data_IF_083660191598
#
_entry.id   IF_083660191598
#
_cell.length_a   1.000
_cell.length_b   1.000
_cell.length_c   1.000
_cell.angle_alpha   90.00
_cell.angle_beta   90.00
_cell.angle_gamma   90.00
#
_symmetry.space_group_name_H-M   'P 1'
#
loop_
_entity.id
_entity.type
_entity.pdbx_description
1 polymer ?
#
# COMPACT_ATOMS: atom_id res chain seq x y z
N UNK A 1 -22.89 3.68 6.01
CA UNK A 1 -21.77 3.15 5.00
C UNK A 1 -21.79 2.10 4.56
N UNK A 2 -21.16 1.58 3.75
CA UNK A 2 -20.70 0.04 3.50
C UNK A 2 -19.19 0.56 3.10
N UNK A 3 -18.02 -0.31 3.57
CA UNK A 3 -16.93 0.04 2.90
C UNK A 3 -16.53 -1.67 2.33
N UNK A 4 -15.95 -2.00 1.07
CA UNK A 4 -15.71 -3.01 0.55
C UNK A 4 -14.37 -2.98 -0.34
N UNK A 5 -13.76 -4.03 -0.71
CA UNK A 5 -12.25 -3.81 -1.74
C UNK A 5 -13.15 -4.66 -3.35
N UNK A 6 -12.83 -3.86 -4.06
CA UNK A 6 -13.05 -3.48 -5.84
C UNK A 6 -13.16 -5.11 -5.73
N UNK A 7 -12.24 -6.36 -5.76
CA UNK A 7 -12.27 -7.49 -6.87
C UNK A 7 -12.01 -8.40 -5.34
N UNK A 8 -11.96 -8.35 -4.09
CA UNK A 8 -11.21 -9.37 -3.25
C UNK A 8 -12.80 -10.09 -2.41
N UNK A 9 -12.94 -10.87 -2.04
CA UNK A 9 -13.39 -11.31 -0.57
C UNK A 9 -13.22 -10.90 0.26
N UNK A 10 -13.88 -10.84 1.52
CA UNK A 10 -13.39 -10.53 2.99
C UNK A 10 -12.30 -11.47 3.56
N UNK A 11 -10.96 -11.29 3.77
CA UNK A 11 -10.03 -11.96 4.19
C UNK A 11 -9.11 -10.44 4.93
N UNK A 12 -9.31 -10.58 6.15
CA UNK A 12 -8.67 -9.67 7.25
C UNK A 12 -7.01 -10.09 7.05
N UNK A 13 -6.91 -11.44 7.25
CA UNK A 13 -5.39 -11.44 6.64
C UNK A 13 -4.57 -10.42 5.93
N UNK A 14 -5.07 -9.75 4.67
CA UNK A 14 -4.90 -9.25 3.97
C UNK A 14 -4.59 -7.96 4.04
N UNK A 15 -3.32 -7.08 3.65
CA UNK A 15 -2.78 -6.26 4.14
C UNK A 15 -4.27 -5.14 3.57
N UNK A 16 -4.69 -4.63 2.32
CA UNK A 16 -5.95 -4.44 2.09
C UNK A 16 -7.23 -3.98 2.97
N UNK A 17 -7.51 -5.50 3.18
CA UNK A 17 -8.59 -5.84 4.69
C UNK A 17 -8.24 -4.57 6.20
N UNK A 18 -6.97 -4.57 6.44
CA UNK A 18 -6.43 -4.47 7.59
C UNK A 18 -6.58 -2.75 7.13
N UNK A 19 -6.23 -2.21 6.04
CA UNK A 19 -6.64 -0.48 6.03
C UNK A 19 -8.14 -0.32 5.91
N UNK A 20 -9.07 -0.78 5.53
CA UNK A 20 -10.04 -1.37 5.65
C UNK A 20 -10.72 -1.30 6.73
N UNK A 21 -10.36 -2.17 7.97
CA UNK A 21 -10.36 -2.09 9.23
C UNK A 21 -10.37 -0.99 10.06
N UNK A 22 -9.69 0.16 9.73
CA UNK A 22 -8.17 1.01 10.52
C UNK A 22 -9.51 2.33 9.68
N UNK A 23 -9.97 2.02 8.75
CA UNK A 23 -11.09 3.27 7.89
C UNK A 23 -12.40 2.62 8.77
N UNK A 24 -13.04 1.73 9.15
CA UNK A 24 -14.06 1.46 9.92
C UNK A 24 -14.14 2.03 10.86
N UNK A 25 -13.06 1.42 12.05
CA UNK A 25 -12.93 1.82 13.67
C UNK A 25 -12.58 3.89 13.51
N UNK A 26 -11.86 4.27 12.48
CA UNK A 26 -12.21 6.17 12.55
C UNK A 26 -13.15 6.25 12.21
N UNK A 27 -14.12 5.76 11.34
CA UNK A 27 -15.58 6.15 10.45
C UNK A 27 -16.38 6.44 11.82
N UNK A 28 -16.58 4.80 12.35
CA UNK A 28 -17.20 4.78 13.70
C UNK A 28 -16.71 5.79 14.97
N UNK A 29 -15.37 5.66 15.56
CA UNK A 29 -15.17 6.76 16.41
C UNK A 29 -15.70 7.57 16.65
N UNK A 30 -15.22 8.27 15.34
CA UNK A 30 -15.43 9.94 14.89
C UNK A 30 -16.95 10.28 14.80
N UNK A 31 -18.27 9.40 14.90
CA UNK A 31 -19.83 9.38 14.73
C UNK A 31 -20.08 10.33 13.62
N UNK A 32 -19.44 10.02 12.09
CA UNK A 32 -19.46 10.52 11.08
C UNK A 32 -20.74 10.01 10.42
N UNK A 33 -20.88 8.63 10.69
CA UNK A 33 -22.04 7.29 10.17
C UNK A 33 -22.59 6.78 11.08
N UNK A 34 -23.82 6.58 10.97
CA UNK A 34 -24.85 5.80 11.95
C UNK A 34 -24.55 4.42 12.07
N UNK A 35 -23.96 3.94 10.82
CA UNK A 35 -23.37 2.63 10.49
C UNK A 35 -22.42 2.79 9.66
N UNK A 36 -21.07 1.62 9.90
CA UNK A 36 -20.16 1.65 8.59
C UNK A 36 -19.82 0.02 9.06
N UNK A 37 -19.79 -0.41 7.75
CA UNK A 37 -19.87 -2.03 7.61
C UNK A 37 -19.01 -2.54 6.33
N UNK A 38 -18.08 -3.28 6.47
CA UNK A 38 -17.12 -4.13 5.61
C UNK A 38 -18.17 -5.48 5.04
N UNK A 39 -18.29 -5.24 3.97
CA UNK A 39 -19.17 -5.85 3.13
C UNK A 39 -18.33 -6.74 1.70
N UNK A 40 -18.18 -8.06 1.51
CA UNK A 40 -17.27 -8.17 -0.06
C UNK A 40 -18.24 -8.28 -1.16
N UNK A 41 -18.06 -8.09 -2.18
CA UNK A 41 -18.70 -8.50 -3.53
C UNK A 41 -19.72 -9.84 -3.05
N UNK A 42 -19.74 -10.71 -2.64
CA UNK A 42 -20.68 -11.85 -2.49
C UNK A 42 -22.08 -11.60 -1.59
N UNK A 43 -21.49 -10.83 -0.62
CA UNK A 43 -22.41 -9.88 0.67
C UNK A 43 -23.26 -9.22 0.23
N UNK A 44 -22.75 -8.53 -0.92
CA UNK A 44 -23.53 -7.30 -1.97
C UNK A 44 -24.62 -7.72 -2.57
N UNK A 45 -24.44 -8.89 -3.53
CA UNK A 45 -24.91 -9.51 -4.57
C UNK A 45 -26.84 -9.07 -4.92
N UNK A 46 -27.41 -9.22 -3.47
CA UNK A 46 -28.84 -9.05 -3.35
C UNK A 46 -29.02 -7.50 -2.53
N UNK A 47 -28.28 -6.64 -2.76
CA UNK A 47 -28.07 -5.19 -2.07
C UNK A 47 -28.37 -4.59 -4.17
N UNK A 48 -29.51 -3.92 -3.55
CA UNK A 48 -30.09 -3.18 -4.88
C UNK A 48 -29.46 -1.60 -4.48
N UNK A 49 -29.40 -1.26 -3.37
CA UNK A 49 -29.07 0.40 -3.52
C UNK A 49 -28.09 0.36 -1.88
N UNK A 50 -26.99 1.68 -2.32
CA UNK A 50 -26.60 1.86 -0.99
C UNK A 50 -26.16 3.32 -0.88
N UNK A 51 -26.77 3.71 0.41
CA UNK A 51 -26.35 5.55 0.22
C UNK A 51 -25.20 6.06 -0.30
N UNK A 52 -24.18 5.25 1.30
CA UNK A 52 -22.25 5.84 1.02
C UNK A 52 -21.91 4.53 0.73
N UNK A 53 -21.27 4.74 -0.49
CA UNK A 53 -20.58 3.71 -0.83
C UNK A 53 -18.93 3.76 -1.02
N UNK A 54 -17.57 2.80 -0.08
CA UNK A 54 -16.64 3.10 -0.42
C UNK A 54 -15.67 1.97 -1.01
N UNK A 55 -15.30 1.91 -1.89
CA UNK A 55 -14.45 1.23 -2.57
C UNK A 55 -12.56 1.39 -2.77
N UNK A 56 -12.59 0.35 -2.13
CA UNK A 56 -10.78 0.35 -1.61
C UNK A 56 -9.70 -0.77 -3.16
N UNK A 57 -9.37 0.34 -3.68
CA UNK A 57 -9.22 -0.08 -5.15
C UNK A 57 -7.21 -0.75 -4.75
N UNK A 58 -7.18 -1.94 -5.27
CA UNK A 58 -5.20 -2.14 -4.73
C UNK A 58 -5.18 -3.06 -6.19
N UNK A 59 -5.61 -2.68 -7.59
CA UNK A 59 -4.80 -3.27 -8.72
C UNK A 59 -6.20 -2.95 -10.08
N UNK A 60 -6.06 -3.39 -11.02
CA UNK A 60 -6.68 -3.10 -12.29
C UNK A 60 -8.50 -3.65 -11.93
N UNK A 61 -8.45 -4.71 -11.25
CA UNK A 61 -9.66 -5.16 -11.54
C UNK A 61 -10.97 -5.09 -10.69
N UNK A 62 -12.41 -4.59 -10.57
CA UNK A 62 -13.37 -4.50 -10.33
C UNK A 62 -14.10 -5.47 -10.58
N UNK A 63 -15.10 -6.05 -9.26
CA UNK A 63 -16.07 -6.93 -9.63
C UNK A 63 -17.36 -6.38 -10.45
N UNK A 64 -18.10 -7.48 -11.02
CA UNK A 64 -19.10 -6.66 -11.55
C UNK A 64 -20.39 -5.99 -10.43
N UNK A 65 -20.69 -6.68 -9.41
CA UNK A 65 -21.44 -6.17 -8.38
C UNK A 65 -21.22 -5.08 -7.81
N UNK A 66 -19.72 -4.52 -7.48
CA UNK A 66 -19.68 -3.47 -7.10
C UNK A 66 -19.41 -2.15 -8.05
N UNK A 67 -19.30 -2.68 -9.16
CA UNK A 67 -19.71 -1.57 -10.34
C UNK A 67 -21.04 -1.65 -10.59
N UNK A 68 -21.86 -2.07 -10.65
CA UNK A 68 -23.40 -2.08 -10.22
C UNK A 68 -23.52 -1.43 -9.28
N UNK A 69 -23.29 -1.38 -8.07
CA UNK A 69 -23.72 -0.72 -6.50
C UNK A 69 -22.99 0.66 -6.63
N UNK A 70 -22.06 0.92 -7.48
CA UNK A 70 -21.47 2.33 -7.31
C UNK A 70 -21.93 2.94 -8.63
N UNK A 71 -22.40 2.60 -9.60
CA UNK A 71 -23.42 3.46 -10.36
C UNK A 71 -24.43 3.78 -9.69
N UNK A 72 -25.02 3.19 -8.70
CA UNK A 72 -26.93 3.41 -8.13
C UNK A 72 -26.42 4.05 -6.71
N UNK A 73 -25.40 3.96 -6.17
CA UNK A 73 -25.14 4.59 -5.18
C UNK A 73 -25.48 6.25 -4.95
N UNK A 74 -25.94 6.90 -3.59
CA UNK A 74 -26.08 8.28 -3.49
C UNK A 74 -24.56 9.05 -3.17
N UNK A 75 -23.40 8.83 -2.91
CA UNK A 75 -21.95 9.17 -2.64
C UNK A 75 -21.52 8.09 -2.89
N UNK A 76 -20.20 8.29 -3.83
CA UNK A 76 -19.08 7.64 -4.08
C UNK A 76 -18.13 7.81 -3.50
N UNK A 77 -17.31 7.31 -3.08
CA UNK A 77 -15.82 7.24 -2.80
C UNK A 77 -14.94 6.15 -3.07
N UNK A 78 -13.76 6.58 -3.95
CA UNK A 78 -12.68 5.56 -4.42
C UNK A 78 -11.47 5.81 -3.51
N UNK A 79 -10.81 4.64 -2.84
CA UNK A 79 -9.95 5.01 -1.78
C UNK A 79 -8.95 3.86 -2.98
N UNK A 80 -7.75 4.71 -3.28
CA UNK A 80 -6.51 4.08 -4.34
C UNK A 80 -5.58 3.67 -3.34
N UNK A 81 -5.52 2.42 -2.88
CA UNK A 81 -4.19 1.86 -2.43
C UNK A 81 -2.78 1.82 -3.42
N UNK A 82 -2.85 1.54 -4.40
CA UNK A 82 -2.16 0.89 -5.47
C UNK A 82 -2.09 1.74 -6.57
N UNK A 83 -0.72 2.46 -7.37
CA UNK A 83 -0.84 3.32 -8.72
C UNK A 83 -1.32 2.13 -9.54
N UNK A 84 -1.50 1.01 -9.74
CA UNK A 84 -2.31 0.25 -10.33
C UNK A 84 -3.96 0.85 -10.73
N UNK A 85 -4.11 1.69 -10.99
CA UNK A 85 -5.65 2.01 -11.09
C UNK A 85 -6.65 1.01 -11.76
N UNK A 86 -8.08 0.88 -11.28
CA UNK A 86 -8.99 0.05 -12.03
C UNK A 86 -9.23 0.81 -13.44
N UNK A 87 -9.02 -0.34 -14.08
CA UNK A 87 -9.81 0.58 -15.57
C UNK A 87 -11.01 0.43 -16.05
N UNK A 88 -12.06 -0.28 -15.06
CA UNK A 88 -13.50 -0.58 -14.98
C UNK A 88 -13.60 0.91 -13.49
N UNK A 89 -13.03 1.30 -13.41
CA UNK A 89 -13.63 2.77 -12.90
C UNK A 89 -14.46 3.79 -13.98
N UNK A 90 -13.66 3.65 -15.20
CA UNK A 90 -14.25 4.56 -16.33
C UNK A 90 -15.83 3.93 -16.70
N UNK A 91 -16.48 2.95 -16.07
CA UNK A 91 -17.57 2.14 -16.77
C UNK A 91 -18.75 2.92 -15.34
N UNK A 92 -18.46 3.28 -14.67
CA UNK A 92 -19.33 4.20 -13.69
C UNK A 92 -19.92 5.56 -13.80
N UNK A 93 -19.24 5.86 -14.63
CA UNK A 93 -19.75 7.51 -15.78
C UNK A 93 -20.33 8.30 -14.66
N UNK A 94 -19.95 8.49 -13.21
CA UNK A 94 -20.48 9.32 -12.39
C UNK A 94 -19.50 9.83 -11.33
N UNK A 95 -19.92 10.98 -10.80
CA UNK A 95 -18.59 11.41 -10.14
C UNK A 95 -18.47 10.82 -8.85
N UNK A 96 -17.38 10.63 -7.85
CA UNK A 96 -17.12 10.45 -7.11
C UNK A 96 -15.67 11.01 -6.28
N UNK A 97 -15.66 11.15 -5.16
CA UNK A 97 -14.44 11.23 -4.07
C UNK A 97 -13.27 10.44 -4.13
N UNK A 98 -12.30 10.74 -4.79
CA UNK A 98 -10.92 9.99 -4.54
C UNK A 98 -10.04 10.09 -3.79
N UNK A 99 -9.72 9.38 -3.00
CA UNK A 99 -9.19 9.01 -1.67
C UNK A 99 -7.59 8.05 -2.09
N UNK A 100 -6.47 9.05 -1.79
CA UNK A 100 -5.18 8.38 -2.44
C UNK A 100 -3.86 8.07 -0.90
N UNK A 101 -2.84 7.35 -0.75
CA UNK A 101 -2.21 7.61 0.22
C UNK A 101 -1.11 8.76 -0.47
N UNK A 102 -1.38 9.23 -1.35
CA UNK A 102 -0.08 9.67 -2.06
C UNK A 102 0.44 11.07 -1.76
N UNK A 103 1.19 11.20 -1.06
CA UNK A 103 1.86 12.60 -0.45
C UNK A 103 2.06 13.51 -1.04
N UNK A 104 2.19 12.95 -2.39
CA UNK A 104 2.78 14.10 -3.37
C UNK A 104 1.78 15.65 -4.07
N UNK A 105 0.92 14.49 -3.38
CA UNK A 105 -0.39 15.53 -4.24
C UNK A 105 -1.41 15.79 -3.23
N UNK A 106 -0.93 15.81 -1.64
CA UNK A 106 -1.61 16.74 -0.66
C UNK A 106 -2.06 18.17 -0.87
N UNK A 107 -1.01 19.03 -1.37
CA UNK A 107 -0.77 20.37 -1.41
C UNK A 107 -1.46 20.80 -2.95
N UNK A 108 -1.86 19.83 -3.70
CA UNK A 108 -2.08 20.19 -5.11
C UNK A 108 -3.46 20.82 -5.05
N UNK A 109 -4.13 21.39 -6.19
CA UNK A 109 -5.62 21.66 -6.67
C UNK A 109 -6.11 20.46 -7.35
N UNK A 110 -7.14 20.29 -7.57
CA UNK A 110 -8.03 19.38 -8.42
C UNK A 110 -7.07 18.82 -9.73
N UNK A 111 -7.28 20.21 -10.13
CA UNK A 111 -6.89 20.14 -11.80
C UNK A 111 -5.41 20.03 -11.92
N UNK A 112 -4.48 20.05 -11.16
CA UNK A 112 -3.08 19.68 -10.61
C UNK A 112 -2.46 18.04 -10.55
N UNK A 113 -4.03 17.62 -9.19
CA UNK A 113 -3.23 16.47 -9.29
C UNK A 113 -4.39 15.30 -10.41
N UNK A 114 -5.17 15.91 -11.00
CA UNK A 114 -5.84 15.13 -12.53
C UNK A 114 -4.05 15.63 -13.16
N UNK A 115 -3.92 16.55 -13.78
CA UNK A 115 -2.56 16.67 -14.37
C UNK A 115 -1.93 15.66 -14.32
N UNK A 116 -1.15 15.79 -12.55
CA UNK A 116 0.38 14.83 -12.27
C UNK A 116 -0.10 13.33 -12.49
N UNK A 117 -1.73 12.78 -11.91
CA UNK A 117 -2.30 11.37 -12.12
C UNK A 117 -2.16 11.21 -13.72
N UNK A 118 -2.51 11.60 -14.77
CA UNK A 118 -2.39 11.57 -15.96
C UNK A 118 -0.83 11.74 -16.58
N UNK A 119 -0.25 11.89 -15.82
CA UNK A 119 1.18 11.79 -16.53
C UNK A 119 1.77 10.60 -16.02
N UNK A 120 1.51 9.97 -14.83
CA UNK A 120 1.85 8.84 -14.30
C UNK A 120 1.42 7.64 -14.78
N UNK A 121 -0.12 7.83 -14.28
CA UNK A 121 -1.30 6.44 -15.10
C UNK A 121 -1.94 7.06 -16.38
N UNK A 122 -1.28 6.97 -17.46
CA UNK A 122 -2.35 7.37 -18.55
C UNK A 122 -3.35 6.83 -18.55
N UNK A 123 -3.67 5.83 -18.18
CA UNK A 123 -4.99 5.28 -18.15
C UNK A 123 -5.88 5.45 -17.22
N UNK A 124 -5.76 6.32 -16.45
CA UNK A 124 -6.81 6.84 -15.26
C UNK A 124 -7.88 7.56 -16.23
N UNK A 125 -9.26 7.36 -15.72
CA UNK A 125 -10.00 8.24 -16.75
C UNK A 125 -10.29 9.30 -15.02
N UNK A 126 -10.02 10.51 -15.14
CA UNK A 126 -10.25 11.63 -14.51
C UNK A 126 -11.20 12.10 -14.48
N UNK A 127 -12.10 12.23 -15.38
CA UNK A 127 -13.61 12.84 -15.83
C UNK A 127 -14.21 13.30 -15.08
N UNK A 128 -14.78 12.20 -13.92
CA UNK A 128 -15.68 11.80 -13.02
C UNK A 128 -15.04 12.02 -11.92
N UNK A 129 -14.20 12.89 -11.36
CA UNK A 129 -13.17 12.89 -10.16
C UNK A 129 -14.10 14.00 -9.89
N UNK A 130 -15.05 14.02 -8.73
CA UNK A 130 -15.43 15.36 -7.94
C UNK A 130 -14.31 16.06 -7.29
N UNK A 131 -13.58 15.57 -6.07
CA UNK A 131 -12.76 15.83 -5.95
C UNK A 131 -11.87 14.92 -5.10
N UNK A 132 -10.22 15.60 -4.45
CA UNK A 132 -9.70 14.63 -4.81
C UNK A 132 -8.90 14.99 -2.58
N UNK A 133 -8.42 14.02 -2.20
CA UNK A 133 -8.09 13.76 -0.72
C UNK A 133 -6.85 12.61 -0.68
N UNK A 134 -6.19 13.63 0.28
CA UNK A 134 -4.96 12.64 0.68
C UNK A 134 -5.20 12.10 2.26
N UNK A 135 -5.16 10.98 2.13
CA UNK A 135 -5.03 9.88 3.32
C UNK A 135 -3.65 9.61 3.80
N UNK A 136 -2.70 9.64 4.88
CA UNK A 136 -1.84 8.96 5.03
C UNK A 136 -1.34 7.34 5.79
N UNK A 137 -1.91 6.46 4.77
CA UNK A 137 -1.33 4.90 4.90
C UNK A 137 -0.69 4.92 6.28
N UNK A 138 0.42 5.00 6.02
CA UNK A 138 1.62 5.24 7.24
C UNK A 138 0.88 5.56 8.70
N UNK A 139 0.71 6.91 8.55
CA UNK A 139 -0.16 7.13 9.88
C UNK A 139 -1.18 6.27 10.07
N UNK A 140 -2.27 5.55 9.25
CA UNK A 140 -2.83 4.48 9.84
C UNK A 140 -2.03 3.63 10.69
N UNK A 141 -1.51 2.64 10.17
CA UNK A 141 -0.38 2.05 10.90
C UNK A 141 0.22 2.27 12.27
N UNK A 142 0.83 3.76 12.44
CA UNK A 142 0.74 4.64 13.35
C UNK A 142 -0.01 4.80 14.65
N UNK A 143 -1.33 4.88 14.02
CA UNK A 143 -2.30 5.17 14.74
C UNK A 143 -2.96 3.70 15.67
N UNK A 144 -3.25 2.85 14.73
CA UNK A 144 -4.16 1.79 14.72
C UNK A 144 -2.72 0.43 15.59
N UNK A 145 -2.72 0.70 16.63
CA UNK A 145 -1.73 -0.56 17.37
C UNK A 145 -2.59 -1.72 17.51
N UNK A 146 -3.17 -2.18 17.14
CA UNK A 146 -3.80 -3.47 16.58
C UNK A 146 -3.30 -3.66 15.23
N UNK A 147 -3.40 -2.76 14.54
CA UNK A 147 -3.22 -3.45 13.21
C UNK A 147 -1.49 -3.69 13.17
N UNK A 148 -0.01 -2.98 14.31
CA UNK A 148 0.74 -3.39 14.24
C UNK A 148 1.21 -5.04 15.18
N UNK A 149 0.11 -4.98 15.90
CA UNK A 149 0.04 -5.86 16.99
C UNK A 149 -0.10 -7.56 15.75
N UNK A 150 -1.27 -7.76 15.02
CA UNK A 150 -0.92 -8.43 13.82
C UNK A 150 -0.20 -8.85 13.46
N UNK A 151 0.66 -8.07 13.00
CA UNK A 151 2.43 -8.63 12.43
C UNK A 151 2.89 -9.17 13.29
N UNK A 152 2.89 -9.02 14.79
CA UNK A 152 3.64 -9.10 16.01
C UNK A 152 3.00 -10.73 16.39
N UNK A 153 1.18 -11.16 16.62
CA UNK A 153 1.19 -12.61 16.43
C UNK A 153 1.15 -13.77 15.61
N UNK A 154 1.88 -13.10 14.71
CA UNK A 154 2.08 -14.18 13.74
C UNK A 154 4.06 -14.57 13.48
N UNK A 155 4.85 -13.64 14.12
CA UNK A 155 6.29 -13.96 14.46
C UNK A 155 6.61 -15.29 15.09
N UNK A 156 7.27 -15.78 14.27
CA UNK A 156 7.61 -17.19 14.94
C UNK A 156 8.86 -17.33 16.29
N UNK A 157 8.58 -17.81 16.95
CA UNK A 157 9.06 -18.12 18.27
C UNK A 157 10.51 -18.13 18.26
N UNK A 158 11.16 -19.14 17.05
CA UNK A 158 12.27 -19.19 16.62
C UNK A 158 12.75 -18.63 15.62
N UNK A 159 13.08 -17.44 15.12
CA UNK A 159 13.95 -17.10 14.19
C UNK A 159 15.31 -17.42 13.89
N UNK A 160 15.48 -17.91 13.59
CA UNK A 160 17.02 -17.93 12.83
C UNK A 160 17.63 -16.34 12.21
N UNK A 161 18.69 -15.73 12.13
CA UNK A 161 19.25 -14.68 11.32
C UNK A 161 19.84 -15.23 10.60
N UNK A 162 19.76 -14.99 9.45
CA UNK A 162 20.40 -15.66 8.26
C UNK A 162 21.01 -14.21 7.91
N UNK A 163 22.26 -14.33 7.51
CA UNK A 163 23.72 -13.64 6.89
C UNK A 163 23.21 -12.97 5.44
N UNK A 164 22.44 -13.61 5.06
CA UNK A 164 21.61 -13.05 3.37
C UNK A 164 20.80 -11.45 3.95
N UNK A 165 20.62 -10.69 2.52
CA UNK A 165 19.60 -10.00 3.07
C UNK A 165 18.34 -10.38 2.22
N UNK A 166 16.98 -9.47 2.95
CA UNK A 166 16.00 -10.01 1.88
C UNK A 166 15.41 -9.18 1.27
N UNK A 167 14.32 -9.28 0.37
CA UNK A 167 13.64 -8.24 -0.52
C UNK A 167 12.09 -9.16 -0.46
N UNK A 168 11.44 -8.19 -0.33
CA UNK A 168 9.67 -8.41 -0.28
C UNK A 168 9.08 -7.73 -1.03
N UNK A 169 8.70 -8.23 -2.03
CA UNK A 169 7.99 -7.12 -2.86
C UNK A 169 7.82 -7.86 -4.47
N UNK A 170 6.79 -7.00 -5.50
CA UNK A 170 6.96 -7.68 -7.13
C UNK A 170 8.03 -7.39 -7.48
N UNK A 171 8.22 -8.38 -8.32
CA UNK A 171 9.23 -8.21 -9.82
C UNK A 171 8.38 -7.23 -10.52
N UNK A 172 8.85 -6.01 -10.95
CA UNK A 172 8.64 -4.68 -11.78
C UNK A 172 10.32 -4.72 -12.65
N UNK A 173 9.47 -3.82 -13.77
CA UNK A 173 10.80 -3.68 -14.64
C UNK A 173 11.93 -2.62 -13.88
N UNK A 174 11.12 -1.53 -13.77
CA UNK A 174 11.84 -0.37 -13.17
C UNK A 174 13.20 -0.82 -12.21
N UNK A 175 12.46 -1.96 -11.30
CA UNK A 175 13.18 -2.16 -10.08
C UNK A 175 13.98 -3.16 -10.51
N UNK A 176 14.04 -3.92 -11.53
CA UNK A 176 15.13 -5.30 -11.73
C UNK A 176 16.29 -5.42 -11.80
N UNK A 177 16.64 -4.09 -12.56
CA UNK A 177 18.45 -3.76 -12.69
C UNK A 177 18.72 -3.69 -11.32
N UNK A 178 18.13 -2.96 -10.41
CA UNK A 178 18.91 -2.14 -9.55
C UNK A 178 18.79 -4.11 -8.31
N UNK A 179 17.76 -4.97 -8.30
CA UNK A 179 17.73 -5.94 -7.81
C UNK A 179 18.63 -7.21 -8.58
N UNK A 180 19.12 -7.29 -9.61
CA UNK A 180 20.12 -7.66 -10.37
C UNK A 180 21.69 -7.28 -9.58
N UNK A 181 22.03 -6.11 -9.79
CA UNK A 181 23.07 -5.42 -9.16
C UNK A 181 22.92 -5.64 -7.87
N UNK A 182 22.13 -5.91 -6.41
CA UNK A 182 22.03 -6.27 -5.47
C UNK A 182 22.52 -7.65 -5.76
N UNK A 183 21.96 -8.35 -6.08
CA UNK A 183 21.94 -10.00 -6.21
C UNK A 183 23.29 -10.44 -6.49
N UNK A 184 23.90 -9.60 -7.83
CA UNK A 184 25.43 -9.73 -7.68
C UNK A 184 26.58 -9.37 -7.18
N UNK A 185 25.88 -8.73 -6.11
CA UNK A 185 27.26 -8.24 -4.82
C UNK A 185 26.88 -9.04 -3.61
N UNK A 186 25.81 -9.68 -3.04
CA UNK A 186 25.31 -10.35 -1.98
C UNK A 186 24.37 -11.11 -2.38
N UNK A 187 24.14 -12.32 -1.38
CA UNK A 187 22.68 -13.49 -1.48
C UNK A 187 22.09 -12.58 -1.13
N UNK A 188 20.64 -12.86 -1.76
CA UNK A 188 19.11 -12.14 -1.46
C UNK A 188 18.06 -13.47 -1.26
N UNK A 189 17.60 -13.07 -0.43
CA UNK A 189 16.48 -14.12 -0.06
C UNK A 189 14.96 -13.57 -0.82
N UNK A 190 14.59 -13.81 -1.88
CA UNK A 190 13.56 -12.99 -2.53
C UNK A 190 12.13 -13.76 -1.92
N UNK A 191 10.91 -12.70 -1.50
CA UNK A 191 10.08 -12.98 -1.13
C UNK A 191 8.69 -12.16 -2.39
N UNK A 192 8.46 -12.88 -3.46
CA UNK A 192 7.19 -12.43 -4.10
C UNK A 192 6.52 -13.21 -5.09
N UNK A 193 5.76 -13.37 -6.08
CA UNK A 193 4.92 -14.04 -7.01
C UNK A 193 5.66 -14.19 -7.91
N UNK A 194 7.15 -14.51 -7.99
CA UNK A 194 7.93 -14.57 -9.16
C UNK A 194 8.95 -16.05 -8.51
N UNK A 195 9.80 -16.17 -9.92
CA UNK A 195 10.74 -17.42 -9.69
C UNK A 195 11.94 -16.82 -9.77
N UNK A 196 13.02 -17.67 -9.65
CA UNK A 196 14.01 -17.46 -10.23
C UNK A 196 14.20 -17.32 -12.14
N UNK A 197 13.39 -18.36 -12.80
CA UNK A 197 13.10 -18.04 -14.10
C UNK A 197 12.39 -17.06 -14.60
N UNK A 198 11.30 -16.81 -13.95
CA UNK A 198 10.87 -15.03 -13.79
C UNK A 198 12.26 -13.59 -14.01
N UNK A 199 12.60 -14.13 -12.71
CA UNK A 199 13.70 -13.17 -12.20
C UNK A 199 15.00 -13.13 -13.44
N UNK A 200 15.58 -14.30 -13.93
CA UNK A 200 16.19 -14.24 -15.23
C UNK A 200 15.95 -13.57 -16.40
N UNK A 201 14.76 -13.56 -16.64
CA UNK A 201 13.90 -13.43 -17.70
C UNK A 201 13.58 -12.11 -17.77
N UNK A 202 13.48 -11.39 -16.68
CA UNK A 202 13.29 -9.96 -16.74
C UNK A 202 13.84 -9.63 -16.45
N UNK A 203 15.64 -9.83 -15.90
CA UNK A 203 17.43 -9.38 -15.81
C UNK A 203 18.05 -9.08 -17.21
N UNK A 204 17.23 -10.39 -18.35
CA UNK A 204 18.33 -10.78 -19.60
C UNK A 204 19.43 -11.50 -19.09
N UNK A 205 19.67 -11.30 -17.93
CA UNK A 205 21.01 -12.25 -17.23
C UNK A 205 21.48 -13.46 -17.27
N UNK A 206 22.11 -13.53 -17.79
CA UNK A 206 22.92 -14.97 -17.81
C UNK A 206 23.66 -15.52 -16.69
N UNK A 207 23.70 -15.18 -15.53
CA UNK A 207 23.78 -15.43 -14.66
C UNK A 207 22.90 -16.67 -13.74
N UNK A 208 23.21 -17.18 -13.03
CA UNK A 208 22.07 -18.07 -12.08
C UNK A 208 21.62 -17.97 -10.93
N UNK A 209 22.58 -16.54 -10.32
CA UNK A 209 21.35 -16.57 -9.01
C UNK A 209 21.72 -17.74 -8.10
N UNK A 210 23.15 -18.62 -7.86
CA UNK A 210 22.40 -20.10 -6.90
C UNK A 210 22.98 -19.28 -5.75
N UNK A 211 23.26 -18.45 -5.45
CA UNK A 211 23.16 -18.16 -4.27
C UNK A 211 22.42 -17.24 -3.24
N UNK A 212 21.39 -16.68 -4.48
CA UNK A 212 20.06 -16.59 -4.13
C UNK A 212 19.18 -17.68 -3.88
N UNK A 213 17.99 -17.04 -2.77
CA UNK A 213 16.69 -17.70 -2.62
C UNK A 213 15.65 -17.17 -3.43
N UNK A 214 14.68 -18.11 -3.55
CA UNK A 214 13.52 -17.20 -4.17
C UNK A 214 12.33 -18.16 -3.27
N UNK A 215 11.60 -17.32 -2.07
CA UNK A 215 11.00 -18.14 -1.04
C UNK A 215 9.64 -18.40 -1.46
N UNK A 216 9.53 -17.97 -2.37
CA UNK A 216 7.98 -17.43 -3.16
C UNK A 216 7.05 -16.58 -2.57
N UNK A 217 5.47 -16.49 -2.56
CA UNK A 217 4.96 -15.55 -1.85
C UNK A 217 4.70 -15.45 -0.32
N UNK A 218 5.00 -14.77 0.24
CA UNK A 218 4.68 -14.46 1.40
C UNK A 218 3.26 -13.99 1.90
N UNK A 219 2.88 -14.10 2.86
CA UNK A 219 1.88 -13.44 4.00
C UNK A 219 1.76 -12.32 3.87
N UNK A 220 1.18 -11.20 3.83
CA UNK A 220 0.88 -9.70 4.43
C UNK A 220 1.58 -10.21 5.99
N UNK A 221 0.88 -10.79 6.70
CA UNK A 221 0.80 -10.99 8.34
C UNK A 221 2.38 -11.47 8.50
N UNK A 222 3.02 -12.43 7.61
CA UNK A 222 4.05 -13.06 7.69
C UNK A 222 5.20 -11.88 7.73
N UNK A 223 5.20 -10.94 7.22
CA UNK A 223 6.47 -10.30 6.16
C UNK A 223 6.97 -10.20 7.39
N UNK A 224 6.87 -9.32 8.61
CA UNK A 224 7.54 -9.08 9.84
C UNK A 224 8.74 -10.68 9.93
N UNK A 225 8.40 -11.64 10.04
CA UNK A 225 9.47 -12.59 10.16
C UNK A 225 10.41 -12.92 9.08
N UNK A 226 10.11 -12.41 7.43
CA UNK A 226 11.49 -12.43 6.72
C UNK A 226 12.20 -11.36 6.99
N UNK A 227 11.60 -9.85 7.57
CA UNK A 227 12.39 -8.90 8.15
C UNK A 227 12.93 -9.24 9.11
N UNK A 228 12.93 -9.79 10.54
CA UNK A 228 13.61 -10.22 11.75
C UNK A 228 14.85 -11.22 11.32
N UNK A 229 13.91 -12.39 10.37
CA UNK A 229 15.20 -13.30 9.99
C UNK A 229 16.15 -13.33 8.97
N UNK A 230 16.53 -11.50 8.82
CA UNK A 230 17.56 -11.24 7.93
C UNK A 230 18.35 -10.02 8.48
N UNK A 231 19.65 -10.00 7.92
CA UNK A 231 20.85 -9.14 8.70
C UNK A 231 19.94 -7.51 8.32
N UNK A 232 19.90 -7.76 6.50
CA UNK A 232 19.84 -6.40 6.25
C UNK A 232 18.18 -6.20 4.92
N UNK A 233 17.54 -5.59 4.90
CA UNK A 233 16.19 -5.39 4.20
C UNK A 233 16.05 -4.82 3.14
N UNK A 234 16.08 -5.22 1.47
CA UNK A 234 16.30 -4.66 0.60
C UNK A 234 15.04 -3.34 0.29
N UNK A 235 15.28 -2.57 0.52
CA UNK A 235 14.12 -1.49 -0.34
C UNK A 235 14.69 -0.58 -1.45
N UNK A 236 13.69 -1.01 -2.25
CA UNK A 236 14.04 -0.84 -3.64
C UNK A 236 12.07 -0.54 -4.25
N UNK A 237 12.30 0.78 -4.15
CA UNK A 237 10.66 1.66 -4.39
C UNK A 237 10.61 1.38 -6.11
N UNK A 238 9.92 0.96 -6.86
CA UNK A 238 9.48 1.99 -7.67
C UNK A 238 8.87 3.07 -8.06
N UNK A 239 9.76 3.77 -9.05
CA UNK A 239 9.59 5.29 -9.46
C UNK A 239 8.09 5.85 -9.27
N UNK A 240 7.19 5.29 -9.57
CA UNK A 240 5.71 5.80 -9.76
C UNK A 240 5.79 5.84 -8.04
N UNK A 241 6.17 4.71 -7.42
CA UNK A 241 5.57 4.91 -5.75
C UNK A 241 6.36 5.67 -5.24
N UNK A 242 7.82 5.63 -5.26
CA UNK A 242 8.40 6.82 -4.87
C UNK A 242 7.80 8.15 -5.23
N UNK A 243 7.26 8.95 -6.55
CA UNK A 243 7.50 10.25 -6.93
C UNK A 243 5.79 10.41 -6.49
N UNK A 244 4.92 9.49 -6.32
CA UNK A 244 3.67 9.46 -5.22
C UNK A 244 3.59 9.79 -3.88
N UNK A 245 5.45 9.23 -3.44
CA UNK A 245 5.53 9.30 -1.96
C UNK A 245 4.16 8.21 -1.19
N UNK A 246 4.74 6.77 -1.54
CA UNK A 246 3.58 5.66 -1.31
C UNK A 246 4.07 4.88 -0.25
N UNK A 247 5.59 4.55 -0.36
CA UNK A 247 6.24 3.78 0.42
C UNK A 247 5.77 3.70 1.81
N UNK A 248 5.37 4.34 2.48
CA UNK A 248 5.05 4.47 4.10
C UNK A 248 4.62 2.85 4.84
N UNK A 249 3.61 2.42 4.06
CA UNK A 249 2.95 1.36 5.29
C UNK A 249 4.39 0.12 5.17
N UNK A 250 5.50 -0.24 3.75
CA UNK A 250 6.45 -1.12 3.84
C UNK A 250 7.85 -0.60 4.72
N UNK A 251 8.03 0.69 4.78
CA UNK A 251 8.87 1.19 5.54
C UNK A 251 8.21 1.02 6.98
N UNK A 252 7.42 1.53 7.47
CA UNK A 252 6.41 1.08 8.63
C UNK A 252 6.48 -0.04 9.14
N UNK A 253 6.66 -1.25 8.32
CA UNK A 253 6.87 -2.68 8.55
C UNK A 253 8.44 -2.73 8.87
N UNK A 254 9.57 -2.32 7.99
CA UNK A 254 11.12 -2.06 8.49
C UNK A 254 10.92 -1.76 9.26
N UNK A 255 10.63 -0.80 10.00
CA UNK A 255 10.29 -0.07 11.12
C UNK A 255 10.51 -0.95 12.62
N UNK A 256 8.94 -1.69 12.26
CA UNK A 256 8.31 -2.78 12.90
C UNK A 256 9.54 -3.36 13.06
N UNK A 257 10.12 -4.09 12.26
CA UNK A 257 11.38 -5.10 12.43
C UNK A 257 12.48 -4.61 13.06
N UNK A 258 12.98 -3.17 13.15
CA UNK A 258 13.96 -2.25 13.62
C UNK A 258 14.92 -2.97 12.12
N UNK A 259 15.00 -2.80 11.37
CA UNK A 259 15.37 -3.36 9.58
C UNK A 259 16.80 -2.68 9.85
N UNK A 260 17.30 -3.18 9.17
CA UNK A 260 18.72 -2.05 8.65
C UNK A 260 18.16 -2.06 6.97
N UNK A 261 18.28 -1.11 6.31
CA UNK A 261 18.38 -1.17 5.33
C UNK A 261 18.87 -0.92 4.36
N UNK A 262 18.82 -1.75 3.37
CA UNK A 262 19.70 -1.79 2.25
C UNK A 262 19.16 -1.46 1.21
N UNK A 263 19.57 0.23 1.20
CA UNK A 263 18.65 1.03 -0.67
C UNK A 263 19.34 0.67 -1.89
N UNK A 264 18.82 0.24 -2.53
CA UNK A 264 18.85 0.31 -4.23
C UNK A 264 17.93 0.96 -4.69
N UNK A 265 18.88 2.50 -5.74
CA UNK A 265 18.42 3.05 -6.63
C UNK A 265 19.52 3.66 -7.20
N UNK A 266 19.43 4.28 -8.15
CA UNK A 266 19.95 5.64 -8.68
C UNK A 266 20.16 6.66 -8.57
N UNK A 267 18.62 6.98 -7.89
CA UNK A 267 18.21 8.39 -7.56
C UNK A 267 18.79 9.00 -6.22
N UNK A 268 19.32 9.99 -5.85
CA UNK A 268 19.83 10.45 -4.50
C UNK A 268 18.73 10.73 -3.65
N UNK A 269 17.53 10.94 -3.86
CA UNK A 269 16.28 11.44 -3.04
C UNK A 269 16.24 10.04 -2.49
N UNK A 270 16.32 8.70 -3.21
CA UNK A 270 15.58 7.85 -2.80
C UNK A 270 17.04 6.71 -1.58
N UNK A 271 18.50 7.54 -1.82
CA UNK A 271 19.25 6.51 -1.22
C UNK A 271 19.18 7.24 -0.12
N UNK A 272 18.79 8.72 0.54
CA UNK A 272 18.34 9.19 1.30
C UNK A 272 16.84 9.39 2.24
N UNK A 273 16.15 8.60 1.14
CA UNK A 273 14.53 9.24 2.04
C UNK A 273 14.38 8.13 3.42
N UNK A 274 15.40 7.39 4.09
CA UNK A 274 14.91 7.14 5.06
C UNK A 274 15.73 7.46 6.53
N UNK A 275 16.87 8.21 6.28
CA UNK A 275 17.70 8.99 6.76
C UNK A 275 17.13 9.09 8.01
N UNK A 276 16.14 9.93 8.11
CA UNK A 276 15.57 10.91 9.04
C UNK A 276 14.61 9.73 10.38
N UNK A 277 14.70 8.10 9.39
CA UNK A 277 13.80 7.60 10.32
C UNK A 277 14.95 6.51 10.93
N UNK A 278 16.01 6.37 10.47
CA UNK A 278 17.54 5.91 11.07
C UNK A 278 18.09 6.25 12.96
N UNK A 279 18.37 5.62 13.54
CA UNK A 279 18.79 5.29 14.92
C UNK A 279 20.09 5.71 14.75
N UNK A 280 21.68 5.46 15.49
CA UNK A 280 22.51 5.90 15.93
C UNK A 280 23.78 4.56 15.00
N UNK A 281 22.53 3.26 15.19
CA UNK A 281 23.37 2.21 14.08
C UNK A 281 22.68 2.02 13.09
N UNK A 282 22.47 2.91 12.71
CA UNK A 282 21.54 3.06 11.21
C UNK A 282 20.50 2.23 10.74
N UNK A 283 19.73 1.66 12.21
CA UNK A 283 18.76 0.67 11.87
C UNK A 283 17.24 1.59 12.19
N UNK A 284 16.02 1.33 11.27
CA UNK A 284 14.47 2.08 11.32
C UNK A 284 14.10 1.69 12.24
N UNK A 285 14.13 2.80 12.83
CA UNK A 285 12.85 3.27 14.52
C UNK A 285 11.99 3.87 13.99
N UNK A 286 11.18 2.36 14.65
CA UNK A 286 9.48 2.45 14.99
C UNK A 286 9.36 3.75 15.86
N UNK A 287 9.79 4.60 16.93
CA UNK A 287 9.74 5.35 17.29
C UNK A 287 9.70 6.92 16.64
N UNK A 288 10.97 6.78 15.90
CA UNK A 288 10.90 7.98 14.90
C UNK A 288 10.22 7.84 13.59
N UNK A 289 9.77 6.70 13.28
CA UNK A 289 8.28 6.51 12.28
C UNK A 289 7.12 7.04 12.81
N UNK A 290 6.61 6.85 13.82
CA UNK A 290 5.25 6.92 14.57
C UNK A 290 5.63 9.01 14.66
N UNK A 291 6.78 9.20 15.36
CA UNK A 291 6.55 10.95 15.53
C UNK A 291 6.61 11.54 14.18
N UNK A 292 6.99 11.05 12.98
CA UNK A 292 6.99 11.13 11.92
C UNK A 292 5.46 11.24 11.12
N UNK A 293 4.67 10.48 11.31
CA UNK A 293 3.45 10.10 11.10
C UNK A 293 1.88 10.95 12.11
N UNK A 294 2.54 11.42 13.04
CA UNK A 294 2.21 12.54 14.75
C UNK A 294 1.99 13.59 14.26
N UNK A 295 2.72 14.10 12.87
CA UNK A 295 2.99 15.77 12.81
C UNK A 295 1.26 15.57 11.93
N UNK A 296 0.49 14.46 11.25
CA UNK A 296 -0.71 14.59 10.47
C UNK A 296 -1.90 14.02 11.25
N UNK A 297 -2.70 14.60 11.63
CA UNK A 297 -4.10 14.71 12.17
C UNK A 297 -4.99 13.63 11.30
N UNK A 298 -4.53 12.36 10.91
CA UNK A 298 -5.17 11.47 10.26
C UNK A 298 -6.59 11.48 10.68
N UNK A 299 -7.19 11.92 11.73
CA UNK A 299 -8.85 12.00 11.87
C UNK A 299 -9.37 13.03 11.33
N UNK A 300 -8.09 14.17 11.20
CA UNK A 300 -9.14 15.33 10.25
C UNK A 300 -8.97 15.23 8.69
N UNK A 301 -7.67 14.34 8.49
CA UNK A 301 -7.82 14.02 7.36
C UNK A 301 -8.97 13.05 7.07
N UNK A 302 -9.56 11.52 7.52
CA UNK A 302 -10.65 11.25 7.19
C UNK A 302 -11.50 11.92 7.32
N UNK A 303 -12.13 12.93 7.89
CA UNK A 303 -12.80 13.38 8.58
C UNK A 303 -13.37 14.48 7.45
N UNK A 304 -11.91 15.36 6.66
CA UNK A 304 -12.75 15.82 5.92
C UNK A 304 -12.60 15.63 4.23
N UNK A 305 -12.61 14.38 4.47
CA UNK A 305 -12.33 13.32 2.90
C UNK A 305 -13.98 13.27 2.77
N UNK A 306 -14.94 13.15 4.15
CA UNK A 306 -16.11 12.29 3.76
C UNK A 306 -16.79 13.56 4.50
N UNK A 307 -17.00 15.02 5.19
CA UNK A 307 -17.95 15.90 5.49
C UNK A 307 -18.33 17.05 4.50
N UNK A 308 -17.57 16.77 3.52
CA UNK A 308 -18.04 18.10 1.75
C UNK A 308 -18.75 17.07 1.24
N UNK A 309 -19.71 15.83 1.68
CA UNK A 309 -20.69 15.59 0.91
C UNK A 309 -21.91 15.34 1.40
N UNK A 310 -21.92 15.72 3.01
CA UNK A 310 -23.27 15.74 3.61
C UNK A 310 -23.74 17.30 3.59
#
# INVERSE_FOLDING_TARGET
MILTHASRKKDFSHTSFAEILAFQEILQSNLLFRSVEIRDYSELESVAYVEDLTIFAAGPDMNETIIELAKSCKNLYVVVQDPNWPTSLSQIRREFVLITPFRALEDLTLEETVKKLNQLIPTLSTKFIKSHRVIDFGSMLAYNAKYADRYWDNVDEYLSKSHKSCYVGSLKKDRIRFLELAAHNSPITFYGNFTREDFKQMSKSKDDFKDCEFAGRIEPTRVLNAYLSHEKVIFCPDDIIFDLDTSYLRIGEMCLANAIPKIVSDRLEVLRSLDHLKDEDGRLSWVKFVQSCQSRDLILQIQSAFIEVI
#
